data_IF_801520836588
#
_entry.id   IF_801520836588
#
_cell.length_a   1.000
_cell.length_b   1.000
_cell.length_c   1.000
_cell.angle_alpha   90.00
_cell.angle_beta   90.00
_cell.angle_gamma   90.00
#
_symmetry.space_group_name_H-M   'P 1'
#
loop_
_entity.id
_entity.type
_entity.pdbx_description
1 polymer ?
#
# COMPACT_ATOMS: atom_id res chain seq x y z
N UNK A 1 30.13 -4.94 -16.21
CA UNK A 1 30.80 -6.19 -16.53
C UNK A 1 29.94 -7.31 -15.38
N UNK A 2 29.78 -8.63 -15.49
CA UNK A 2 29.47 -9.16 -14.18
C UNK A 2 30.36 -9.10 -13.31
N UNK A 3 30.34 -9.10 -12.00
CA UNK A 3 31.56 -9.44 -10.61
C UNK A 3 31.42 -11.21 -10.77
N UNK A 4 32.36 -11.64 -11.53
CA UNK A 4 32.52 -13.49 -11.17
C UNK A 4 32.93 -12.99 -9.67
N UNK A 5 32.18 -13.86 -8.49
CA UNK A 5 32.82 -14.79 -7.68
C UNK A 5 34.12 -14.92 -7.22
N UNK A 6 35.14 -14.31 -6.55
CA UNK A 6 36.58 -15.31 -6.55
C UNK A 6 36.47 -16.23 -5.77
N UNK A 7 35.94 -17.09 -5.18
CA UNK A 7 35.60 -18.56 -4.41
C UNK A 7 34.78 -19.45 -5.33
N UNK A 8 35.46 -20.32 -5.09
CA UNK A 8 35.18 -21.82 -5.86
C UNK A 8 33.97 -22.12 -4.86
N UNK A 9 32.78 -22.95 -5.40
CA UNK A 9 31.51 -23.38 -4.75
C UNK A 9 31.59 -24.37 -3.54
N UNK A 10 32.68 -24.68 -3.45
CA UNK A 10 33.52 -26.26 -2.52
C UNK A 10 33.89 -24.91 -1.55
N UNK A 11 34.26 -24.30 -1.32
CA UNK A 11 34.96 -23.19 -0.48
C UNK A 11 33.52 -22.70 0.72
N UNK A 12 32.90 -23.00 0.26
CA UNK A 12 31.63 -22.01 0.62
C UNK A 12 30.77 -23.97 1.45
N UNK A 13 31.46 -24.32 3.06
CA UNK A 13 30.97 -24.65 3.67
C UNK A 13 28.85 -24.36 3.64
N UNK A 14 28.14 -24.69 2.90
CA UNK A 14 26.82 -24.73 3.09
C UNK A 14 26.54 -24.56 4.96
N UNK A 15 26.34 -22.75 5.24
CA UNK A 15 25.84 -22.95 6.98
C UNK A 15 24.34 -23.31 6.93
N UNK A 16 23.71 -23.09 6.13
CA UNK A 16 22.20 -23.01 5.52
C UNK A 16 22.06 -21.45 6.04
N UNK A 17 22.51 -20.56 6.24
CA UNK A 17 22.29 -19.42 6.23
C UNK A 17 22.25 -18.21 5.33
N UNK A 18 22.33 -18.49 4.10
CA UNK A 18 22.64 -17.75 2.71
C UNK A 18 20.90 -17.55 2.57
N UNK A 19 19.82 -16.59 2.98
CA UNK A 19 18.60 -16.21 2.42
C UNK A 19 18.66 -15.68 1.04
N UNK A 20 19.47 -16.52 0.12
CA UNK A 20 19.60 -16.00 -1.31
C UNK A 20 18.81 -17.07 -1.87
N UNK A 21 17.66 -16.59 -2.35
CA UNK A 21 17.10 -17.48 -2.88
C UNK A 21 17.75 -18.15 -3.99
N UNK A 22 17.61 -19.70 -3.50
CA UNK A 22 18.70 -20.13 -5.02
C UNK A 22 18.73 -19.94 -6.19
N UNK A 23 19.97 -19.46 -6.92
CA UNK A 23 20.11 -18.72 -8.24
C UNK A 23 20.62 -20.05 -8.97
N UNK A 24 19.29 -20.71 -8.30
CA UNK A 24 19.09 -22.78 -8.90
C UNK A 24 17.93 -23.00 -9.20
N UNK A 25 16.83 -21.67 -9.22
CA UNK A 25 15.48 -21.69 -10.26
C UNK A 25 15.80 -22.56 -11.79
N UNK A 26 16.93 -22.96 -12.26
CA UNK A 26 17.08 -23.45 -14.06
C UNK A 26 17.25 -24.89 -13.22
N UNK A 27 17.73 -25.53 -12.23
CA UNK A 27 17.81 -26.73 -11.90
C UNK A 27 17.16 -28.02 -11.92
N UNK A 28 15.92 -27.77 -10.78
CA UNK A 28 15.32 -28.25 -10.42
C UNK A 28 14.02 -28.68 -11.41
N UNK A 29 13.75 -28.10 -12.66
CA UNK A 29 12.48 -28.59 -13.28
C UNK A 29 13.24 -28.74 -14.34
N UNK A 30 13.68 -30.01 -14.52
CA UNK A 30 14.37 -30.64 -15.84
C UNK A 30 13.82 -30.61 -17.45
N UNK A 31 13.05 -29.03 -17.70
CA UNK A 31 12.59 -29.09 -18.53
C UNK A 31 13.34 -27.76 -20.18
N UNK A 32 14.43 -27.38 -19.58
CA UNK A 32 14.49 -26.38 -20.51
C UNK A 32 16.24 -26.91 -20.62
N UNK A 33 17.27 -27.64 -19.80
CA UNK A 33 18.31 -27.49 -20.11
C UNK A 33 18.57 -28.12 -21.38
N UNK A 34 19.63 -27.43 -22.23
CA UNK A 34 19.48 -27.43 -23.82
C UNK A 34 19.01 -26.80 -24.74
N UNK A 35 17.88 -26.19 -24.05
CA UNK A 35 17.11 -25.39 -24.90
C UNK A 35 17.83 -24.20 -25.56
N UNK A 36 18.04 -24.18 -27.00
CA UNK A 36 18.54 -22.69 -26.92
C UNK A 36 17.76 -22.40 -28.14
N UNK A 37 17.93 -20.71 -28.11
CA UNK A 37 17.03 -19.89 -29.26
C UNK A 37 15.54 -19.86 -29.35
N UNK A 38 15.02 -20.25 -30.22
CA UNK A 38 13.61 -20.00 -30.44
C UNK A 38 12.92 -21.37 -29.64
N UNK A 39 13.32 -22.22 -29.66
CA UNK A 39 13.08 -23.82 -28.60
C UNK A 39 12.90 -23.31 -26.84
N UNK A 40 13.46 -22.49 -26.43
CA UNK A 40 13.49 -21.57 -24.98
C UNK A 40 12.52 -20.73 -25.14
N UNK A 41 11.85 -19.91 -25.89
CA UNK A 41 11.21 -18.95 -25.86
C UNK A 41 10.03 -19.66 -26.07
N UNK A 42 9.33 -20.68 -26.67
CA UNK A 42 8.73 -21.36 -27.20
C UNK A 42 7.89 -22.17 -25.40
N UNK A 43 9.32 -22.56 -24.90
CA UNK A 43 9.15 -23.39 -23.67
C UNK A 43 8.61 -22.58 -22.62
N UNK A 44 8.75 -21.61 -22.75
CA UNK A 44 8.56 -20.08 -21.53
C UNK A 44 6.98 -19.77 -22.07
N UNK A 45 7.08 -19.64 -23.20
CA UNK A 45 5.46 -19.53 -23.65
C UNK A 45 4.25 -20.36 -23.23
N UNK A 46 4.81 -21.44 -23.28
CA UNK A 46 3.67 -22.79 -22.86
C UNK A 46 3.45 -23.20 -21.79
N UNK A 47 4.85 -22.99 -20.82
CA UNK A 47 4.83 -22.91 -19.66
C UNK A 47 3.87 -21.69 -18.20
N UNK A 48 3.83 -20.48 -19.23
CA UNK A 48 3.32 -19.69 -19.03
C UNK A 48 1.37 -19.68 -19.62
N UNK A 49 1.24 -20.39 -20.61
CA UNK A 49 0.14 -20.34 -20.83
C UNK A 49 -0.32 -21.74 -19.83
N UNK A 50 0.15 -22.88 -19.93
CA UNK A 50 -0.47 -23.82 -18.45
C UNK A 50 -0.70 -23.17 -17.09
N UNK A 51 0.13 -22.37 -16.89
CA UNK A 51 0.17 -21.24 -15.28
C UNK A 51 -1.26 -20.33 -15.50
N UNK A 52 -1.09 -20.27 -16.87
CA UNK A 52 -2.60 -19.17 -16.80
C UNK A 52 -3.64 -19.89 -16.85
N UNK A 53 -3.77 -21.33 -17.35
CA UNK A 53 -5.03 -22.15 -17.47
C UNK A 53 -4.77 -22.48 -16.04
N UNK A 54 -4.00 -23.46 -15.09
CA UNK A 54 -4.02 -23.77 -13.80
C UNK A 54 -5.04 -22.41 -13.03
N UNK A 55 -3.93 -21.32 -13.38
CA UNK A 55 -4.81 -19.91 -12.25
C UNK A 55 -6.48 -19.75 -12.51
N UNK A 56 -6.77 -20.15 -13.84
CA UNK A 56 -8.22 -19.62 -14.42
C UNK A 56 -8.60 -20.67 -13.71
N UNK A 57 -8.18 -22.09 -13.87
CA UNK A 57 -9.23 -23.37 -13.20
C UNK A 57 -9.35 -23.27 -11.49
N UNK A 58 -7.64 -22.41 -11.02
CA UNK A 58 -8.44 -22.69 -9.61
C UNK A 58 -9.14 -21.48 -9.47
N UNK A 59 -9.02 -20.42 -9.87
CA UNK A 59 -9.95 -19.49 -9.97
C UNK A 59 -11.92 -19.71 -9.92
N UNK A 60 -12.44 -20.33 -11.28
CA UNK A 60 -13.43 -21.18 -10.96
C UNK A 60 -13.42 -22.28 -10.07
N UNK A 61 -12.71 -23.37 -9.49
CA UNK A 61 -12.63 -24.09 -8.35
C UNK A 61 -13.31 -23.54 -7.12
N UNK A 62 -12.55 -22.55 -6.70
CA UNK A 62 -12.67 -21.66 -5.51
C UNK A 62 -13.88 -21.23 -5.96
N UNK A 63 -14.16 -20.28 -6.72
CA UNK A 63 -15.74 -19.95 -6.78
C UNK A 63 -16.85 -20.87 -6.73
N UNK A 64 -16.66 -22.74 -7.18
CA UNK A 64 -17.37 -23.21 -6.97
C UNK A 64 -17.56 -23.51 -5.25
N UNK A 65 -16.36 -24.02 -4.94
CA UNK A 65 -16.11 -24.54 -3.44
C UNK A 65 -16.17 -23.94 -1.97
N UNK A 66 -15.77 -23.00 -2.29
CA UNK A 66 -15.45 -21.80 -1.11
C UNK A 66 -15.96 -20.12 -1.79
N UNK A 67 -17.02 -19.93 -2.12
CA UNK A 67 -18.12 -18.74 -3.14
C UNK A 67 -17.12 -17.41 -1.97
N UNK A 68 -16.93 -17.67 -0.67
CA UNK A 68 -16.82 -16.69 0.39
C UNK A 68 -15.63 -15.91 0.14
N UNK A 69 -14.67 -17.22 0.31
CA UNK A 69 -13.28 -16.68 -0.04
C UNK A 69 -12.69 -16.19 -1.28
N UNK A 70 -13.60 -16.76 -2.65
CA UNK A 70 -13.61 -16.05 -3.64
C UNK A 70 -13.86 -14.79 -3.89
N UNK A 71 -14.74 -14.28 -3.34
CA UNK A 71 -15.55 -13.37 -2.73
C UNK A 71 -14.25 -12.06 -2.01
N UNK A 72 -13.84 -12.97 -0.98
CA UNK A 72 -12.72 -11.99 -0.19
C UNK A 72 -11.70 -11.57 -0.94
N UNK A 73 -11.08 -12.61 -2.06
CA UNK A 73 -9.95 -12.30 -2.68
C UNK A 73 -10.52 -11.68 -3.68
N UNK A 74 -11.49 -11.65 -4.28
CA UNK A 74 -11.86 -10.61 -5.62
C UNK A 74 -11.54 -9.55 -5.07
N UNK A 75 -12.12 -8.89 -4.12
CA UNK A 75 -12.33 -7.55 -3.22
C UNK A 75 -11.00 -6.91 -2.83
N UNK A 76 -10.15 -8.30 -2.63
CA UNK A 76 -8.70 -7.67 -2.35
C UNK A 76 -8.09 -7.43 -3.46
N UNK A 77 -8.37 -8.17 -5.45
CA UNK A 77 -7.40 -8.04 -6.16
C UNK A 77 -7.90 -6.83 -6.51
N UNK A 78 -9.46 -6.43 -6.81
CA UNK A 78 -9.66 -5.66 -7.11
C UNK A 78 -9.56 -3.95 -6.12
N UNK A 79 -9.45 -3.88 -4.78
CA UNK A 79 -8.84 -3.08 -4.20
C UNK A 79 -7.18 -3.00 -4.72
N UNK A 80 -6.49 -3.67 -5.14
CA UNK A 80 -5.28 -3.34 -5.37
C UNK A 80 -4.78 -2.83 -6.93
N UNK A 81 -6.12 -3.32 -7.54
CA UNK A 81 -5.90 -3.22 -9.03
C UNK A 81 -6.18 -1.32 -9.20
N UNK A 82 -7.29 -1.00 -8.73
CA UNK A 82 -7.38 0.30 -8.71
C UNK A 82 -7.37 0.65 -7.24
N UNK A 83 -6.48 1.22 -6.56
CA UNK A 83 -6.64 2.32 -5.70
C UNK A 83 -7.24 3.46 -5.57
N UNK A 84 -7.60 4.30 -6.56
CA UNK A 84 -7.77 5.32 -6.58
C UNK A 84 -9.56 5.01 -6.32
N UNK A 85 -9.87 4.63 -7.16
CA UNK A 85 -11.28 4.02 -7.55
C UNK A 85 -11.92 3.66 -5.52
N UNK A 86 -10.76 2.47 -4.82
CA UNK A 86 -11.46 2.12 -3.90
C UNK A 86 -11.38 2.91 -2.88
N UNK A 87 -10.38 4.03 -3.07
CA UNK A 87 -10.67 5.39 -2.01
C UNK A 87 -11.67 6.46 -2.26
N UNK A 88 -12.05 6.81 -3.94
CA UNK A 88 -13.59 6.72 -4.25
C UNK A 88 -14.32 6.92 -3.26
N UNK A 89 -14.89 5.35 -3.88
CA UNK A 89 -15.81 4.61 -2.97
C UNK A 89 -15.73 4.84 -1.39
N UNK A 90 -15.11 4.48 -0.96
CA UNK A 90 -14.69 4.40 0.77
C UNK A 90 -15.33 6.26 0.86
N UNK A 91 -14.91 7.04 0.33
CA UNK A 91 -14.68 8.11 1.01
C UNK A 91 -16.44 8.39 -0.12
N UNK A 92 -17.25 7.92 -0.61
CA UNK A 92 -18.46 8.26 -0.91
C UNK A 92 -19.12 7.23 -0.45
N UNK A 93 -18.81 6.55 0.53
CA UNK A 93 -19.50 5.39 1.36
C UNK A 93 -19.89 6.01 2.84
N UNK A 94 -18.21 6.77 3.18
CA UNK A 94 -18.32 7.99 4.64
C UNK A 94 -19.50 9.07 3.91
N UNK A 95 -19.02 10.14 2.82
CA UNK A 95 -19.90 10.80 2.89
C UNK A 95 -21.44 10.72 3.07
N UNK A 96 -22.10 9.22 2.37
CA UNK A 96 -23.49 9.08 2.48
C UNK A 96 -23.97 8.88 4.10
N UNK A 97 -22.85 8.41 4.63
CA UNK A 97 -22.79 7.56 6.25
C UNK A 97 -23.15 9.34 7.20
N UNK A 98 -22.50 9.96 6.33
CA UNK A 98 -22.47 11.32 7.29
C UNK A 98 -23.63 11.80 7.05
N UNK A 99 -24.28 12.21 5.58
CA UNK A 99 -25.38 12.90 5.56
C UNK A 99 -26.55 12.13 5.67
N UNK A 100 -26.63 10.90 5.99
CA UNK A 100 -27.85 10.30 6.70
C UNK A 100 -27.85 10.20 8.27
N UNK A 101 -26.65 10.70 8.60
CA UNK A 101 -26.06 10.73 10.07
C UNK A 101 -26.64 8.86 10.70
N UNK A 102 -26.54 8.17 9.82
CA UNK A 102 -27.04 6.81 10.26
C UNK A 102 -26.68 6.08 11.37
N UNK A 103 -25.23 6.68 11.74
CA UNK A 103 -24.53 6.03 13.02
C UNK A 103 -23.70 7.24 13.37
N UNK A 104 -24.96 8.08 13.86
CA UNK A 104 -24.22 9.24 14.63
C UNK A 104 -24.13 9.33 16.56
N UNK A 105 -23.30 9.94 17.22
CA UNK A 105 -23.41 10.07 18.42
C UNK A 105 -23.69 11.88 18.97
N UNK A 106 -24.84 11.39 19.52
CA UNK A 106 -25.30 13.03 19.87
C UNK A 106 -24.82 13.46 20.80
N UNK A 107 -24.49 12.96 21.73
CA UNK A 107 -23.19 13.91 23.08
C UNK A 107 -22.65 14.66 22.32
N UNK A 108 -21.49 13.79 20.99
CA UNK A 108 -20.65 14.22 20.36
C UNK A 108 -20.90 14.98 19.04
N UNK A 109 -21.57 15.03 18.16
CA UNK A 109 -22.10 15.47 17.11
C UNK A 109 -21.16 14.77 15.91
N UNK A 110 -20.75 13.34 16.54
CA UNK A 110 -19.73 13.23 15.44
C UNK A 110 -20.29 11.76 14.57
N UNK A 111 -21.01 11.61 12.75
CA UNK A 111 -21.00 10.86 12.60
C UNK A 111 -20.07 9.86 12.19
N UNK A 112 -20.31 8.27 12.62
CA UNK A 112 -19.38 7.33 12.24
C UNK A 112 -19.85 6.69 10.80
N UNK A 113 -18.91 5.98 10.33
CA UNK A 113 -19.14 5.28 9.04
C UNK A 113 -19.58 3.74 9.21
N UNK A 114 -19.62 2.77 10.13
CA UNK A 114 -20.18 1.74 10.50
C UNK A 114 -20.46 1.82 12.22
N UNK A 115 -21.79 0.96 12.02
CA UNK A 115 -21.70 0.38 13.83
C UNK A 115 -20.64 0.36 14.84
N UNK A 116 -19.90 -0.40 13.99
CA UNK A 116 -18.60 -0.98 14.89
C UNK A 116 -17.62 0.53 15.25
N UNK A 117 -17.52 1.47 14.68
CA UNK A 117 -16.94 2.48 14.82
C UNK A 117 -18.07 3.02 16.04
N UNK A 118 -19.15 3.55 15.59
CA UNK A 118 -19.84 3.97 16.98
C UNK A 118 -19.67 3.22 18.09
N UNK A 119 -19.61 1.98 18.39
CA UNK A 119 -19.62 1.24 19.40
C UNK A 119 -17.60 1.50 19.88
N UNK A 120 -17.18 1.30 19.38
CA UNK A 120 -15.75 1.92 19.46
C UNK A 120 -15.21 3.21 20.19
N UNK A 121 -16.38 4.24 19.30
CA UNK A 121 -16.40 5.91 20.04
C UNK A 121 -17.13 5.89 21.29
N UNK A 122 -17.93 4.67 21.43
CA UNK A 122 -18.64 4.62 22.99
C UNK A 122 -17.40 4.20 24.19
N UNK A 123 -16.91 3.45 23.38
CA UNK A 123 -16.09 2.50 24.48
C UNK A 123 -14.43 3.46 25.04
N UNK A 124 -14.32 5.10 24.36
CA UNK A 124 -13.57 5.84 23.97
C UNK A 124 -13.43 6.37 24.75
N UNK A 125 -12.79 6.99 26.01
CA UNK A 125 -12.28 7.46 27.14
C UNK A 125 -12.66 8.64 26.68
N UNK A 126 -11.99 9.65 26.11
CA UNK A 126 -12.81 11.21 25.33
C UNK A 126 -14.16 11.07 24.73
N UNK A 127 -14.94 10.04 24.64
CA UNK A 127 -16.61 10.00 25.05
C UNK A 127 -17.05 9.85 26.43
N UNK A 128 -16.44 8.79 26.93
CA UNK A 128 -16.72 9.04 28.28
C UNK A 128 -16.60 10.45 29.18
N UNK A 129 -15.31 10.92 29.24
CA UNK A 129 -15.47 12.01 29.52
C UNK A 129 -16.36 13.57 29.58
N UNK A 130 -16.39 13.74 27.81
CA UNK A 130 -17.61 14.20 27.88
C UNK A 130 -19.19 13.49 28.07
N UNK A 131 -19.27 12.69 28.49
CA UNK A 131 -20.19 12.08 29.06
C UNK A 131 -20.30 12.23 30.74
N UNK A 132 -19.12 12.78 31.22
CA UNK A 132 -18.76 12.62 32.79
C UNK A 132 -19.09 13.90 33.20
N UNK A 133 -18.91 14.94 31.58
CA UNK A 133 -18.62 16.83 31.97
C UNK A 133 -17.47 17.02 31.99
N UNK A 134 -16.62 16.02 31.71
CA UNK A 134 -14.58 16.45 32.30
C UNK A 134 -14.67 17.40 30.93
N UNK A 135 -14.67 18.35 30.85
CA UNK A 135 -14.09 19.38 29.87
C UNK A 135 -12.18 19.20 29.76
N UNK A 136 -11.67 18.64 29.40
CA UNK A 136 -10.25 18.57 28.90
C UNK A 136 -9.71 20.07 28.30
N UNK A 137 -8.94 20.80 29.23
CA UNK A 137 -8.52 22.07 28.67
C UNK A 137 -8.14 22.02 27.19
N UNK A 138 -8.31 22.35 26.13
CA UNK A 138 -7.77 22.83 25.00
C UNK A 138 -6.11 22.93 24.96
N UNK A 139 -5.32 22.03 25.13
CA UNK A 139 -4.07 22.40 24.73
C UNK A 139 -3.47 23.17 24.19
N UNK A 140 -3.62 24.59 23.95
CA UNK A 140 -2.92 25.60 23.43
C UNK A 140 -1.46 24.80 22.91
N UNK A 141 -1.45 24.65 21.57
CA UNK A 141 0.01 24.32 21.08
C UNK A 141 -0.11 25.69 20.94
N UNK A 142 1.42 26.21 21.71
CA UNK A 142 2.18 27.53 21.82
C UNK A 142 2.40 27.31 20.06
N UNK A 143 1.71 27.73 19.01
CA UNK A 143 2.20 27.93 18.04
C UNK A 143 2.75 29.50 18.46
N UNK A 144 4.38 29.71 18.22
CA UNK A 144 5.38 30.79 18.11
C UNK A 144 4.38 31.72 17.39
N UNK A 145 4.37 32.68 18.45
CA UNK A 145 3.80 34.20 18.17
C UNK A 145 3.85 34.48 16.66
N UNK A 146 5.14 34.27 16.10
CA UNK A 146 5.77 34.87 15.06
C UNK A 146 5.09 33.98 13.68
N UNK A 147 4.63 32.99 13.91
CA UNK A 147 3.95 32.45 12.91
C UNK A 147 2.02 32.65 12.86
N UNK A 148 1.77 33.53 13.82
CA UNK A 148 0.42 33.50 13.85
C UNK A 148 -0.29 34.64 12.97
N UNK A 149 0.69 35.99 12.46
CA UNK A 149 0.22 37.07 11.17
C UNK A 149 0.87 36.56 10.20
N UNK A 150 0.85 35.38 9.78
CA UNK A 150 1.35 34.90 8.45
C UNK A 150 -0.16 33.98 8.18
N UNK A 151 -0.83 34.70 7.52
CA UNK A 151 -1.88 34.64 6.78
C UNK A 151 -2.27 33.41 6.09
N UNK A 152 -2.86 32.48 6.90
CA UNK A 152 -2.57 30.97 5.98
C UNK A 152 -2.44 30.80 4.80
N UNK A 153 -2.87 31.91 3.52
CA UNK A 153 -2.14 31.64 2.44
C UNK A 153 -0.98 32.20 2.12
N UNK A 154 0.00 32.14 2.70
CA UNK A 154 1.18 32.91 2.05
C UNK A 154 2.29 31.70 2.58
N UNK A 155 1.76 30.88 3.74
CA UNK A 155 2.80 29.85 3.97
C UNK A 155 2.65 28.43 3.27
N UNK A 156 1.23 28.55 2.32
CA UNK A 156 0.78 27.41 1.63
C UNK A 156 1.62 27.85 0.40
N UNK A 157 1.86 29.17 -0.33
CA UNK A 157 2.15 29.65 -1.15
C UNK A 157 3.75 29.04 -1.60
N UNK A 158 5.00 29.32 -0.22
CA UNK A 158 5.54 29.09 -0.33
C UNK A 158 6.55 27.78 0.16
N UNK A 159 5.34 27.32 0.27
CA UNK A 159 5.95 25.41 0.02
C UNK A 159 5.75 25.14 -0.64
N UNK A 160 4.49 25.42 -1.81
CA UNK A 160 4.30 24.70 -3.23
C UNK A 160 5.21 25.38 -4.16
N UNK A 161 6.06 26.61 -3.79
CA UNK A 161 7.44 26.67 -4.37
C UNK A 161 8.44 26.19 -4.46
N UNK A 162 9.06 25.94 -2.87
CA UNK A 162 10.13 25.24 -2.75
C UNK A 162 10.27 23.55 -3.37
N UNK A 163 8.41 23.04 -3.53
CA UNK A 163 8.88 21.65 -4.28
C UNK A 163 8.77 21.42 -5.87
N UNK A 164 8.31 22.98 -5.92
CA UNK A 164 8.51 22.87 -7.70
C UNK A 164 9.65 23.00 -8.30
N UNK A 165 10.45 23.61 -7.68
CA UNK A 165 11.84 24.07 -7.78
C UNK A 165 13.05 23.41 -7.70
N UNK A 166 13.11 22.62 -6.40
CA UNK A 166 13.13 21.03 -5.94
C UNK A 166 13.10 19.79 -7.68
N UNK A 167 12.28 20.01 -7.81
CA UNK A 167 11.72 18.92 -8.92
C UNK A 167 11.98 19.33 -10.73
N UNK A 168 12.52 20.74 -10.98
CA UNK A 168 13.17 21.11 -12.23
C UNK A 168 14.19 21.10 -11.91
N UNK A 169 15.36 21.16 -11.16
CA UNK A 169 16.44 20.76 -11.12
C UNK A 169 17.20 19.65 -11.36
N UNK A 170 16.72 18.51 -11.09
CA UNK A 170 17.09 17.36 -11.29
C UNK A 170 16.45 16.56 -12.52
N UNK A 171 15.28 17.59 -13.30
CA UNK A 171 14.88 17.40 -14.58
C UNK A 171 15.87 17.73 -15.52
N UNK A 172 16.40 19.12 -15.22
CA UNK A 172 17.43 19.69 -16.23
C UNK A 172 19.07 19.45 -16.27
N UNK A 173 19.56 18.84 -15.55
CA UNK A 173 20.59 17.54 -15.31
C UNK A 173 21.59 18.71 -14.71
N UNK A 174 21.34 19.66 -14.26
CA UNK A 174 22.30 20.95 -13.76
C UNK A 174 23.11 20.10 -12.54
N UNK A 175 24.11 19.91 -12.56
CA UNK A 175 25.13 19.45 -11.37
C UNK A 175 25.68 20.31 -10.09
N UNK A 176 25.01 20.19 -9.05
CA UNK A 176 25.55 21.10 -7.81
C UNK A 176 26.81 21.48 -8.14
N UNK A 177 27.24 22.73 -7.92
CA UNK A 177 28.01 23.61 -7.73
C UNK A 177 28.88 23.41 -6.75
N UNK A 178 29.64 21.96 -6.02
CA UNK A 178 30.44 22.32 -5.02
C UNK A 178 31.32 23.98 -4.58
N UNK A 179 30.91 24.57 -3.58
CA UNK A 179 31.74 25.32 -2.91
C UNK A 179 32.96 24.67 -1.94
#
# INVERSE_FOLDING_TARGET
MPCVCPWSVEQLSYDGACTHPAYIEGFREGGAQGLAGQALIDHFITKKERDRKKHIEIYWRLKQTDFDRWQHQRRTYESRRDPEESRAKSRAVARRAKETRRFACDLCDKACRTSTALRAHYASQAHKDKEAGIVHPVKLIDTPPELRTCTVYEYFRFRRLQFRRARWISAAGIPPILQ
#
